data_IF_967676507363
#
_entry.id   IF_967676507363
#
_cell.length_a   1.000
_cell.length_b   1.000
_cell.length_c   1.000
_cell.angle_alpha   90.00
_cell.angle_beta   90.00
_cell.angle_gamma   90.00
#
_symmetry.space_group_name_H-M   'P 1'
#
loop_
_entity.id
_entity.type
_entity.pdbx_description
1 polymer ?
#
# COMPACT_ATOMS: atom_id res chain seq x y z
N UNK A 1 2.40 24.60 -8.31
CA UNK A 1 2.62 23.83 -6.82
C UNK A 1 0.83 24.29 -6.33
N UNK A 2 -0.34 23.32 -6.58
CA UNK A 2 -1.37 23.69 -5.99
C UNK A 2 -1.26 23.51 -4.30
N UNK A 3 -1.49 24.37 -3.24
CA UNK A 3 -1.26 24.34 -2.22
C UNK A 3 -2.66 23.66 -1.95
N UNK A 4 -2.35 22.28 -1.54
CA UNK A 4 -3.86 21.48 -0.82
C UNK A 4 -3.43 21.58 0.67
N UNK A 5 -2.94 22.64 1.65
CA UNK A 5 -3.16 22.80 2.44
C UNK A 5 -2.36 21.62 3.41
N UNK A 6 -1.20 21.30 2.54
CA UNK A 6 -0.35 19.97 3.09
C UNK A 6 -0.32 18.63 3.13
N UNK A 7 -1.91 18.70 2.35
CA UNK A 7 -2.40 16.82 1.49
C UNK A 7 -1.92 17.07 0.64
N UNK A 8 -1.16 15.92 0.24
CA UNK A 8 -0.57 15.16 -1.02
C UNK A 8 -1.64 14.56 -1.46
N UNK A 9 -1.74 14.35 -2.93
CA UNK A 9 -2.69 13.64 -4.18
C UNK A 9 -2.09 12.96 -5.37
N UNK A 10 -2.21 11.61 -4.55
CA UNK A 10 -1.47 10.81 -5.42
C UNK A 10 -2.22 10.19 -6.68
N UNK A 11 -2.08 9.89 -7.55
CA UNK A 11 -2.38 9.07 -8.90
C UNK A 11 -1.82 7.43 -9.13
N UNK A 12 -2.26 6.94 -9.70
CA UNK A 12 -1.91 5.43 -9.91
C UNK A 12 -1.54 5.79 -11.92
N UNK A 13 -0.64 4.73 -11.82
CA UNK A 13 -0.60 4.37 -13.03
C UNK A 13 -0.73 2.60 -13.38
N UNK A 14 -1.22 2.38 -14.74
CA UNK A 14 -1.25 1.02 -15.16
C UNK A 14 -0.07 0.50 -14.95
N UNK A 15 0.20 -0.99 -14.88
CA UNK A 15 1.61 -1.80 -14.91
C UNK A 15 1.04 -2.09 -15.99
N UNK A 16 0.77 -1.79 -17.06
CA UNK A 16 1.40 -2.07 -18.07
C UNK A 16 1.81 -1.08 -19.00
N UNK A 17 3.09 -1.02 -19.48
CA UNK A 17 4.48 -0.86 -20.04
C UNK A 17 4.15 0.13 -21.00
N UNK A 18 3.25 -0.38 -22.03
CA UNK A 18 3.34 0.69 -23.50
C UNK A 18 2.17 2.00 -22.93
N UNK A 19 1.92 2.58 -22.07
CA UNK A 19 1.39 3.43 -21.80
C UNK A 19 1.53 4.31 -19.88
N UNK A 20 3.34 3.78 -19.58
CA UNK A 20 3.17 4.19 -18.33
C UNK A 20 3.88 5.64 -18.25
N UNK A 21 4.83 5.87 -19.54
CA UNK A 21 5.60 6.86 -19.76
C UNK A 21 4.75 8.74 -19.59
N UNK A 22 3.20 8.07 -20.66
CA UNK A 22 2.46 9.32 -20.42
C UNK A 22 1.68 9.46 -20.12
N UNK A 23 1.42 8.53 -18.98
CA UNK A 23 0.21 8.62 -18.02
C UNK A 23 1.10 9.25 -16.82
N UNK A 24 2.27 8.80 -16.54
CA UNK A 24 2.92 8.82 -15.31
C UNK A 24 3.97 10.90 -15.44
N UNK A 25 3.75 11.03 -16.61
CA UNK A 25 3.89 12.38 -17.52
C UNK A 25 2.67 13.33 -17.17
N UNK A 26 1.83 12.52 -17.65
CA UNK A 26 0.49 13.55 -17.35
C UNK A 26 0.06 13.73 -15.97
N UNK A 27 0.02 12.85 -14.99
CA UNK A 27 0.33 12.82 -13.77
C UNK A 27 1.03 13.93 -13.07
N UNK A 28 2.71 14.36 -13.67
CA UNK A 28 3.05 15.19 -12.79
C UNK A 28 2.67 16.75 -13.67
N UNK A 29 2.19 16.60 -14.99
CA UNK A 29 2.00 17.91 -15.07
C UNK A 29 0.84 18.21 -14.35
N UNK A 30 -0.43 17.63 -14.15
CA UNK A 30 -1.38 18.29 -13.38
C UNK A 30 -0.91 18.18 -11.83
N UNK A 31 0.50 17.94 -11.40
CA UNK A 31 0.22 18.62 -10.11
C UNK A 31 0.32 17.56 -9.01
N UNK A 32 0.17 16.19 -9.74
CA UNK A 32 0.35 15.06 -8.63
C UNK A 32 1.43 14.93 -7.55
N UNK A 33 1.40 14.44 -6.72
CA UNK A 33 2.59 14.17 -5.68
C UNK A 33 3.36 13.16 -5.81
N UNK A 34 2.59 12.24 -6.32
CA UNK A 34 2.90 10.22 -6.49
C UNK A 34 2.17 9.61 -7.39
N UNK A 35 2.93 9.08 -8.18
CA UNK A 35 2.53 7.84 -8.97
C UNK A 35 2.94 6.41 -8.49
N UNK A 36 1.26 5.30 -8.34
CA UNK A 36 1.67 4.34 -7.61
C UNK A 36 1.45 3.38 -8.73
N UNK A 37 2.12 2.29 -8.63
CA UNK A 37 1.74 0.74 -9.13
C UNK A 37 1.27 -0.07 -8.29
N UNK A 38 0.68 -0.86 -9.21
CA UNK A 38 0.01 -2.13 -8.23
C UNK A 38 0.38 -3.65 -8.59
N UNK A 39 0.72 -4.93 -7.79
CA UNK A 39 1.21 -5.74 -8.21
C UNK A 39 0.12 -6.54 -8.69
N UNK A 40 -0.92 -6.51 -9.63
CA UNK A 40 -1.89 -7.42 -9.48
C UNK A 40 -1.49 -8.52 -10.83
N UNK A 41 -1.41 -8.51 -12.29
CA UNK A 41 -1.47 -9.16 -13.25
C UNK A 41 0.34 -8.93 -13.61
N UNK A 42 1.00 -8.18 -13.52
CA UNK A 42 1.89 -7.71 -14.31
C UNK A 42 3.31 -7.43 -12.77
N UNK A 43 4.48 -7.05 -12.87
CA UNK A 43 5.20 -6.93 -12.21
C UNK A 43 5.04 -5.26 -11.76
N UNK A 44 5.73 -4.94 -10.54
CA UNK A 44 5.12 -3.80 -10.25
C UNK A 44 6.31 -2.53 -10.36
N UNK A 45 7.35 -2.93 -10.45
CA UNK A 45 9.00 -2.47 -10.42
C UNK A 45 9.17 -1.90 -11.99
N UNK A 46 8.69 -2.62 -13.18
CA UNK A 46 9.22 -2.00 -14.26
C UNK A 46 8.77 -1.03 -14.78
N UNK A 47 7.44 -0.72 -14.67
CA UNK A 47 6.71 1.04 -15.26
C UNK A 47 7.25 1.37 -14.57
N UNK A 48 7.85 1.42 -12.91
CA UNK A 48 8.48 2.28 -12.48
C UNK A 48 9.70 3.08 -12.77
N UNK A 49 10.72 2.30 -13.60
CA UNK A 49 11.51 2.52 -14.45
C UNK A 49 11.07 3.79 -15.96
N UNK A 50 10.23 3.33 -16.40
CA UNK A 50 9.84 4.13 -17.25
C UNK A 50 9.11 5.64 -17.19
N UNK A 51 8.75 5.30 -15.98
CA UNK A 51 8.03 6.77 -15.09
C UNK A 51 9.34 7.45 -14.35
N UNK A 52 10.11 6.98 -14.02
CA UNK A 52 11.26 7.50 -13.77
C UNK A 52 11.99 8.73 -14.47
N UNK A 53 12.29 7.89 -15.57
CA UNK A 53 12.74 8.38 -16.85
C UNK A 53 11.90 9.53 -17.73
N UNK A 54 10.90 9.49 -17.59
CA UNK A 54 9.75 10.39 -18.16
C UNK A 54 9.32 11.67 -17.11
N UNK A 55 9.50 11.41 -15.88
CA UNK A 55 9.38 12.33 -15.12
C UNK A 55 10.72 13.34 -13.99
N UNK A 56 10.53 14.47 -13.83
CA UNK A 56 11.49 14.78 -12.96
C UNK A 56 10.96 14.82 -11.41
N UNK A 57 9.56 15.30 -11.37
CA UNK A 57 9.54 15.72 -9.41
C UNK A 57 8.52 14.66 -8.87
N UNK A 58 7.77 13.95 -9.49
CA UNK A 58 6.53 13.18 -9.01
C UNK A 58 7.23 12.15 -8.42
N UNK A 59 7.20 11.73 -7.16
CA UNK A 59 6.89 10.69 -6.43
C UNK A 59 6.24 9.57 -7.35
N UNK A 60 7.44 8.45 -6.67
CA UNK A 60 7.17 6.74 -7.98
C UNK A 60 7.02 5.96 -6.22
N UNK A 61 6.07 5.16 -6.73
CA UNK A 61 6.23 4.16 -5.38
C UNK A 61 5.29 3.01 -5.70
N UNK A 62 4.98 1.66 -5.21
CA UNK A 62 4.27 0.25 -5.38
C UNK A 62 3.45 0.46 -4.09
N UNK A 63 2.10 0.08 -4.74
CA UNK A 63 0.73 0.08 -3.48
C UNK A 63 -0.14 -1.00 -4.17
N UNK A 64 0.81 -2.37 -3.92
CA UNK A 64 1.88 -2.59 -3.27
C UNK A 64 2.42 -3.76 -3.98
N UNK A 65 3.93 -3.69 -3.93
CA UNK A 65 4.76 -5.00 -4.44
C UNK A 65 4.46 -5.95 -2.96
N UNK A 66 4.26 -7.60 -3.53
CA UNK A 66 4.06 -8.98 -2.70
C UNK A 66 5.58 -9.02 -1.85
N UNK A 67 5.49 -8.67 -0.75
CA UNK A 67 6.85 -9.25 0.11
C UNK A 67 6.90 -10.71 0.04
N UNK A 68 6.21 -11.25 0.09
CA UNK A 68 6.03 -12.75 0.40
C UNK A 68 6.32 -13.59 -0.07
N UNK A 69 6.17 -12.74 -2.04
CA UNK A 69 6.95 -13.76 -3.13
C UNK A 69 8.27 -13.72 -3.59
N UNK A 70 8.48 -12.52 -2.55
CA UNK A 70 10.40 -12.23 -2.62
C UNK A 70 10.93 -12.24 -1.42
N UNK A 71 12.28 -12.33 -1.78
CA UNK A 71 12.99 -12.21 -0.32
C UNK A 71 13.60 -10.64 -0.01
N UNK A 72 14.41 -10.29 0.86
CA UNK A 72 14.68 -9.08 1.53
C UNK A 72 15.85 -8.34 0.53
N UNK A 73 16.55 -9.59 0.00
CA UNK A 73 18.39 -8.93 -1.08
C UNK A 73 17.30 -8.27 -2.03
N UNK A 74 16.85 -9.46 -3.15
CA UNK A 74 15.88 -9.38 -4.36
C UNK A 74 15.49 -7.97 -4.36
N UNK A 75 14.55 -7.70 -3.38
CA UNK A 75 13.93 -6.11 -3.07
C UNK A 75 14.86 -5.23 -2.63
N UNK A 76 15.51 -5.39 -2.18
CA UNK A 76 17.00 -4.48 -1.29
C UNK A 76 17.41 -3.80 -2.53
N UNK A 77 17.75 -4.49 -3.66
CA UNK A 77 18.45 -4.62 -5.05
C UNK A 77 17.34 -3.47 -6.10
N UNK A 78 16.19 -3.59 -6.16
CA UNK A 78 15.40 -3.18 -7.13
C UNK A 78 15.04 -2.12 -6.09
N UNK A 79 14.83 -1.61 -4.99
CA UNK A 79 14.71 -0.35 -4.21
C UNK A 79 16.22 0.21 -4.15
N UNK A 80 17.47 0.28 -3.94
CA UNK A 80 18.66 0.81 -4.17
C UNK A 80 18.23 1.09 -5.83
N UNK A 81 18.28 0.37 -6.67
CA UNK A 81 18.42 0.71 -8.11
C UNK A 81 17.46 1.82 -8.72
N UNK A 82 16.26 1.87 -8.47
CA UNK A 82 14.94 2.48 -8.38
C UNK A 82 15.29 3.83 -7.44
N UNK A 83 15.90 4.07 -6.09
CA UNK A 83 16.08 5.24 -5.51
C UNK A 83 17.56 5.74 -6.04
N UNK A 84 18.12 5.30 -6.98
CA UNK A 84 19.51 6.12 -7.46
C UNK A 84 18.80 6.30 -9.06
N UNK A 85 17.97 5.90 -9.94
CA UNK A 85 17.81 5.91 -10.85
C UNK A 85 16.74 6.99 -11.10
N UNK A 86 15.85 6.94 -10.29
CA UNK A 86 14.43 8.54 -9.79
C UNK A 86 15.14 9.48 -9.63
N UNK A 87 16.68 9.55 -8.57
CA UNK A 87 17.45 10.68 -8.26
C UNK A 87 16.54 11.23 -6.42
N UNK A 88 16.38 9.97 -5.78
CA UNK A 88 15.31 9.99 -4.36
C UNK A 88 13.66 10.02 -4.34
N UNK A 89 13.34 9.66 -5.34
CA UNK A 89 12.35 10.10 -5.58
C UNK A 89 11.21 8.71 -5.38
N UNK A 90 12.04 7.76 -5.21
CA UNK A 90 11.19 6.38 -4.67
C UNK A 90 10.72 5.78 -3.67
N UNK A 91 9.66 5.30 -3.16
CA UNK A 91 8.81 4.91 -2.05
C UNK A 91 8.46 3.04 -2.17
N UNK A 92 9.52 2.39 -1.63
CA UNK A 92 9.06 1.05 -1.59
C UNK A 92 7.59 0.71 -0.75
N UNK A 93 6.19 0.57 -1.44
CA UNK A 93 5.30 -0.09 -0.69
C UNK A 93 5.07 -1.43 -0.69
N UNK A 94 5.04 -1.69 0.45
CA UNK A 94 4.87 -3.05 0.49
C UNK A 94 3.96 -4.09 0.98
N UNK A 95 3.30 -5.27 0.97
CA UNK A 95 2.43 -6.00 1.26
C UNK A 95 2.28 -7.23 1.56
N UNK A 96 1.73 -8.18 2.54
CA UNK A 96 2.15 -9.12 2.63
C UNK A 96 1.07 -10.47 1.74
N UNK A 97 0.45 -9.44 1.05
CA UNK A 97 -0.96 -10.41 0.24
C UNK A 97 -1.56 -11.29 0.94
N UNK A 98 -2.60 -12.18 0.71
CA UNK A 98 -3.20 -13.24 1.75
C UNK A 98 -3.04 -14.34 1.06
N UNK A 99 -2.78 -15.39 1.97
CA UNK A 99 -2.60 -16.83 2.37
C UNK A 99 -2.71 -17.62 0.81
N UNK A 100 -3.78 -17.93 0.81
CA UNK A 100 -3.93 -18.28 -0.72
C UNK A 100 -3.05 -17.97 -2.08
N UNK A 101 -2.90 -16.83 -1.80
CA UNK A 101 -2.21 -16.21 -3.56
C UNK A 101 -0.79 -16.28 -3.17
N UNK A 102 0.13 -16.28 -1.47
CA UNK A 102 1.18 -16.67 -1.21
C UNK A 102 1.46 -18.13 -1.73
N UNK A 103 0.60 -19.01 -1.05
CA UNK A 103 0.89 -20.64 -1.27
C UNK A 103 0.70 -20.72 -2.64
N UNK A 104 -0.63 -20.71 -3.17
CA UNK A 104 -1.32 -21.46 -4.27
C UNK A 104 -0.74 -20.40 -6.14
N UNK A 105 -0.56 -19.52 -5.76
CA UNK A 105 0.06 -18.73 -6.84
C UNK A 105 1.57 -18.36 -7.12
N UNK A 106 2.01 -18.05 -5.83
CA UNK A 106 3.23 -17.66 -6.10
C UNK A 106 4.22 -18.93 -5.33
N UNK A 107 3.55 -20.05 -4.69
CA UNK A 107 4.81 -21.65 -4.61
C UNK A 107 5.59 -21.31 -3.41
N UNK A 108 5.11 -20.21 -1.96
CA UNK A 108 5.81 -19.28 -1.02
C UNK A 108 5.23 -19.89 0.07
N UNK A 109 5.95 -20.19 1.17
CA UNK A 109 5.29 -19.90 2.59
C UNK A 109 4.74 -19.09 2.87
N UNK A 110 3.46 -19.74 3.91
CA UNK A 110 3.17 -18.85 4.90
C UNK A 110 2.71 -18.98 6.13
N UNK A 111 3.66 -18.23 6.92
CA UNK A 111 3.32 -18.22 8.45
C UNK A 111 3.63 -16.70 9.08
N UNK A 112 2.89 -16.93 10.16
CA UNK A 112 3.47 -15.17 11.13
C UNK A 112 3.83 -14.12 10.26
N UNK A 113 2.82 -13.69 9.53
CA UNK A 113 2.73 -12.46 8.77
C UNK A 113 2.76 -11.49 9.33
N UNK A 114 3.39 -10.62 10.38
CA UNK A 114 3.32 -9.42 10.99
C UNK A 114 4.50 -9.59 11.12
N UNK A 115 5.15 -10.51 12.25
CA UNK A 115 6.68 -10.89 12.56
C UNK A 115 7.65 -11.09 11.19
N UNK A 116 6.95 -11.49 10.12
CA UNK A 116 7.75 -12.03 8.86
C UNK A 116 7.47 -10.69 8.10
N UNK A 117 7.00 -9.42 7.73
CA UNK A 117 7.00 -8.33 7.55
C UNK A 117 7.63 -7.37 8.52
N UNK A 118 8.13 -7.52 9.40
CA UNK A 118 8.82 -7.06 10.56
C UNK A 118 10.47 -7.02 10.57
N UNK A 119 10.65 -8.71 9.91
CA UNK A 119 11.56 -8.68 9.86
C UNK A 119 12.43 -8.49 8.39
N UNK A 120 10.95 -8.71 7.00
CA UNK A 120 11.72 -8.38 6.06
C UNK A 120 12.14 -6.46 5.95
N UNK A 121 11.50 -5.89 6.78
CA UNK A 121 11.63 -4.88 6.32
C UNK A 121 13.02 -4.43 7.61
N UNK A 122 13.01 -4.91 8.16
CA UNK A 122 14.43 -4.74 9.29
C UNK A 122 15.87 -4.94 8.18
N UNK A 123 15.48 -6.69 7.92
CA UNK A 123 16.40 -6.95 6.92
C UNK A 123 17.02 -6.30 5.54
N UNK A 124 16.01 -5.36 5.05
CA UNK A 124 16.67 -4.83 3.74
C UNK A 124 16.65 -3.48 4.33
N UNK A 125 16.79 -2.90 5.63
CA UNK A 125 17.12 -2.11 5.82
C UNK A 125 18.81 -2.03 6.41
N UNK A 126 19.18 -3.43 7.00
CA UNK A 126 20.74 -3.93 7.22
C UNK A 126 21.36 -4.00 5.97
N UNK A 127 20.65 -4.20 4.84
CA UNK A 127 21.27 -4.66 3.43
C UNK A 127 21.51 -3.01 3.25
N UNK A 128 21.04 -2.35 3.23
CA UNK A 128 21.33 -0.88 2.34
C UNK A 128 21.81 -0.08 3.42
N UNK A 129 22.32 -0.68 4.47
CA UNK A 129 23.59 0.43 6.19
C UNK A 129 24.70 -0.31 5.38
N UNK A 130 24.67 -2.25 5.39
CA UNK A 130 25.89 -2.58 4.71
C UNK A 130 26.17 -2.08 3.81
N UNK A 131 25.73 -1.78 2.76
CA UNK A 131 26.15 -1.14 1.45
C UNK A 131 26.57 0.67 1.34
N UNK A 132 25.41 1.13 1.91
CA UNK A 132 25.84 2.69 2.18
C UNK A 132 27.20 2.79 2.86
N UNK A 133 27.32 1.77 3.98
CA UNK A 133 28.36 2.58 4.76
C UNK A 133 29.68 1.42 4.87
N UNK A 134 29.61 0.14 3.86
CA UNK A 134 30.93 -0.52 3.46
C UNK A 134 30.77 -1.50 5.19
N UNK A 135 30.01 -1.31 6.03
CA UNK A 135 29.72 -2.11 7.15
C UNK A 135 29.50 -3.61 6.83
N UNK A 136 29.87 -4.82 7.94
CA UNK A 136 29.28 -6.31 7.85
C UNK A 136 28.37 -6.14 7.69
N UNK A 137 27.76 -7.30 6.48
CA UNK A 137 26.27 -7.73 6.90
C UNK A 137 26.12 -8.73 7.95
N UNK A 138 25.36 -8.85 8.73
CA UNK A 138 25.35 -9.46 10.21
C UNK A 138 23.69 -9.54 10.31
N UNK A 139 22.74 -9.78 9.48
CA UNK A 139 21.21 -9.62 9.61
C UNK A 139 20.98 -11.11 9.77
N UNK A 140 20.36 -11.72 11.62
CA UNK A 140 19.77 -12.91 11.45
C UNK A 140 18.90 -13.48 12.32
N UNK A 141 17.28 -13.28 11.80
CA UNK A 141 15.73 -13.41 11.88
C UNK A 141 15.50 -14.96 12.27
N UNK A 142 14.49 -15.30 12.61
CA UNK A 142 13.65 -16.34 11.80
C UNK A 142 13.46 -16.59 10.91
N UNK A 143 13.08 -15.75 10.13
CA UNK A 143 12.77 -15.80 8.65
C UNK A 143 13.87 -15.65 7.63
N UNK A 144 14.95 -14.85 7.99
CA UNK A 144 15.67 -14.33 6.97
C UNK A 144 16.93 -14.32 7.91
N UNK A 145 18.11 -14.46 6.65
CA UNK A 145 19.21 -15.02 7.52
C UNK A 145 20.62 -14.00 6.26
N UNK A 146 20.92 -13.09 6.31
CA UNK A 146 22.26 -12.37 5.31
C UNK A 146 23.51 -11.59 6.06
N UNK A 147 23.98 -12.86 5.82
CA UNK A 147 25.82 -12.87 6.24
C UNK A 147 26.57 -12.53 5.55
N UNK A 148 26.17 -12.60 4.37
CA UNK A 148 27.17 -12.32 2.74
C UNK A 148 27.26 -11.28 2.37
N UNK A 149 28.34 -10.53 1.90
CA UNK A 149 27.98 -9.15 1.30
C UNK A 149 29.44 -8.68 0.97
N UNK A 150 30.21 -9.08 -0.43
CA UNK A 150 31.88 -8.69 -0.89
C UNK A 150 31.50 -7.47 -1.99
N UNK A 151 33.03 -7.20 -1.76
CA UNK A 151 32.47 -5.77 -2.28
C UNK A 151 32.35 -6.21 -4.39
N UNK A 152 32.47 -7.06 -4.70
CA UNK A 152 31.73 -7.13 -6.29
C UNK A 152 30.31 -7.48 -6.17
N UNK A 153 29.71 -7.39 -5.10
CA UNK A 153 28.05 -7.15 -5.13
C UNK A 153 27.24 -6.44 -4.19
N UNK A 154 28.25 -5.52 -3.67
CA UNK A 154 28.28 -4.13 -2.93
C UNK A 154 28.07 -2.84 -4.29
N UNK A 155 26.29 -2.54 -4.60
CA UNK A 155 26.66 -1.12 -5.19
C UNK A 155 27.27 -0.11 -4.78
N UNK A 156 27.51 0.72 -5.87
CA UNK A 156 27.96 2.31 -5.33
C UNK A 156 26.70 3.01 -4.06
N UNK A 157 27.51 3.55 -3.03
CA UNK A 157 26.72 4.27 -2.42
C UNK A 157 25.67 5.34 -3.30
N UNK A 158 24.32 5.36 -2.12
CA UNK A 158 23.20 6.58 -3.21
C UNK A 158 23.92 7.78 -2.30
N UNK A 159 23.98 8.95 -3.19
CA UNK A 159 24.00 9.97 -2.84
C UNK A 159 22.56 10.67 -2.95
N UNK A 160 21.11 10.05 -2.19
CA UNK A 160 20.32 10.58 -1.83
C UNK A 160 19.63 9.68 -0.12
N UNK A 161 19.02 9.54 0.18
CA UNK A 161 18.37 9.01 1.48
C UNK A 161 18.28 7.62 1.20
N UNK A 162 17.54 6.82 1.86
CA UNK A 162 17.04 5.18 1.63
C UNK A 162 16.09 5.60 1.27
N UNK A 163 15.26 4.28 0.19
CA UNK A 163 13.74 4.48 -0.32
C UNK A 163 12.99 4.43 0.84
N UNK A 164 11.98 5.78 1.11
CA UNK A 164 11.21 5.20 2.27
C UNK A 164 10.36 4.12 2.10
N UNK A 165 10.05 3.17 3.27
CA UNK A 165 9.52 2.30 3.10
C UNK A 165 8.26 2.28 3.78
N UNK A 166 6.98 2.01 2.48
CA UNK A 166 5.40 2.20 3.13
C UNK A 166 5.13 0.44 3.31
N UNK A 167 3.95 0.26 4.59
CA UNK A 167 3.69 -1.36 4.59
C UNK A 167 2.13 -1.24 4.48
N UNK A 168 1.47 -1.80 3.47
CA UNK A 168 -0.10 -2.02 3.33
C UNK A 168 -0.27 -2.88 5.11
N UNK A 169 -1.33 -2.11 6.00
CA UNK A 169 -2.16 -2.97 7.13
C UNK A 169 -3.32 -2.42 6.71
N UNK A 170 -4.13 -4.11 7.20
CA UNK A 170 -5.39 -3.84 7.57
C UNK A 170 -5.83 -4.06 9.21
N UNK A 171 -5.14 -4.63 9.55
CA UNK A 171 -5.42 -5.26 10.63
C UNK A 171 -4.44 -4.45 12.11
N UNK A 172 -4.94 -4.31 12.91
CA UNK A 172 -4.30 -3.86 13.94
C UNK A 172 -3.09 -4.36 14.13
N UNK A 173 -2.66 -5.21 14.77
CA UNK A 173 -1.36 -6.24 14.90
C UNK A 173 -0.12 -5.58 13.95
N UNK A 174 -0.84 -5.46 12.04
CA UNK A 174 0.27 -5.44 11.47
C UNK A 174 0.21 -3.39 10.67
N UNK A 175 -0.66 -2.78 11.48
CA UNK A 175 -0.66 -1.50 11.94
C UNK A 175 0.53 -1.08 13.00
N UNK A 176 -0.03 -1.64 13.87
CA UNK A 176 1.71 -1.70 14.97
C UNK A 176 2.56 -1.54 14.37
N UNK A 177 3.03 -3.26 14.05
CA UNK A 177 4.18 -3.49 13.52
C UNK A 177 4.86 -2.37 12.41
N UNK A 178 3.79 -1.66 11.24
CA UNK A 178 3.63 -0.91 10.44
C UNK A 178 4.62 0.65 10.97
N UNK A 179 4.01 1.26 12.26
CA UNK A 179 4.29 2.13 12.95
C UNK A 179 5.68 2.25 13.46
N UNK A 180 6.23 0.71 13.97
CA UNK A 180 7.54 0.59 15.00
C UNK A 180 8.56 0.69 13.69
N UNK A 181 8.32 0.15 12.41
CA UNK A 181 9.83 -0.23 11.36
C UNK A 181 9.30 0.50 9.72
N UNK A 182 8.30 0.45 9.62
CA UNK A 182 8.16 1.37 8.40
C UNK A 182 7.97 3.21 8.30
N UNK A 183 8.13 3.49 7.20
CA UNK A 183 8.22 5.05 7.22
C UNK A 183 7.01 5.52 6.91
N UNK A 184 5.89 4.67 6.32
CA UNK A 184 4.54 5.50 5.75
C UNK A 184 3.89 4.18 5.83
N UNK A 185 2.47 4.21 6.15
CA UNK A 185 1.52 3.50 5.85
C UNK A 185 0.49 3.72 4.83
N UNK A 186 0.35 2.16 3.91
CA UNK A 186 -0.84 2.49 2.69
C UNK A 186 -1.81 1.38 3.44
N UNK A 187 -3.09 2.53 3.81
CA UNK A 187 -4.29 2.33 4.08
C UNK A 187 -5.02 1.38 2.90
N UNK A 188 -5.89 0.90 3.46
CA UNK A 188 -6.80 0.18 2.55
C UNK A 188 -8.29 0.59 2.06
N UNK A 189 -8.63 0.91 1.33
CA UNK A 189 -9.86 1.60 1.10
C UNK A 189 -10.83 1.61 1.78
N UNK A 190 -11.07 0.64 2.01
CA UNK A 190 -11.55 -0.59 2.77
C UNK A 190 -12.00 -0.28 4.39
N UNK A 191 -12.14 1.45 4.42
CA UNK A 191 -11.99 1.83 6.17
C UNK A 191 -13.08 2.78 5.92
N UNK A 192 -13.11 3.67 7.38
CA UNK A 192 -14.37 4.70 7.63
C UNK A 192 -13.31 5.37 8.65
N UNK A 193 -13.74 6.52 8.65
CA UNK A 193 -13.26 7.08 9.73
C UNK A 193 -13.26 7.30 10.81
N UNK A 194 -14.16 6.79 11.45
CA UNK A 194 -14.36 5.95 12.79
C UNK A 194 -13.63 5.14 12.90
N UNK A 195 -13.26 3.80 11.75
CA UNK A 195 -12.24 2.86 12.35
C UNK A 195 -10.72 3.35 12.84
N UNK A 196 -10.23 4.57 11.55
CA UNK A 196 -8.93 5.43 11.62
C UNK A 196 -9.08 5.61 12.66
N UNK A 197 -9.56 6.77 13.64
CA UNK A 197 -9.79 7.06 14.54
C UNK A 197 -9.47 6.14 15.76
N UNK A 198 -10.41 5.67 15.89
CA UNK A 198 -10.29 4.21 16.82
C UNK A 198 -9.61 3.12 16.80
N UNK A 199 -8.93 2.43 15.94
CA UNK A 199 -8.40 2.02 15.60
C UNK A 199 -7.11 2.13 15.06
N UNK A 200 -6.91 2.46 13.58
CA UNK A 200 -5.66 2.73 13.07
C UNK A 200 -4.77 3.51 13.57
N UNK A 201 -5.49 4.79 13.87
CA UNK A 201 -4.36 5.45 14.75
C UNK A 201 -3.60 5.14 15.94
N UNK A 202 -4.80 4.69 16.67
CA UNK A 202 -4.13 4.30 18.12
C UNK A 202 -2.62 3.22 18.46
N UNK A 203 -2.87 2.11 17.09
CA UNK A 203 -2.37 1.06 16.27
C UNK A 203 -0.83 1.63 16.61
N UNK A 204 -1.11 2.42 15.27
CA UNK A 204 0.42 2.72 14.54
C UNK A 204 0.78 4.14 15.43
N UNK A 205 0.14 4.94 16.38
CA UNK A 205 1.10 5.40 17.37
C UNK A 205 1.71 4.43 18.51
N UNK A 206 1.25 3.33 19.13
CA UNK A 206 1.31 2.44 19.67
C UNK A 206 3.17 1.91 18.69
N UNK A 207 3.04 1.60 17.76
CA UNK A 207 4.06 0.72 17.29
C UNK A 207 5.41 2.25 17.30
N UNK A 208 4.98 3.20 16.86
CA UNK A 208 6.16 4.41 16.60
C UNK A 208 6.32 4.70 18.27
N UNK A 209 5.85 4.42 18.99
CA UNK A 209 6.15 4.78 20.54
C UNK A 209 7.66 3.57 21.01
N UNK A 210 7.53 2.59 20.39
CA UNK A 210 8.43 1.61 20.84
C UNK A 210 9.78 1.40 19.93
N UNK A 211 9.49 2.21 18.90
CA UNK A 211 10.77 3.13 17.77
C UNK A 211 11.26 3.88 18.27
N UNK A 212 10.84 4.97 18.94
CA UNK A 212 11.05 6.07 19.19
C UNK A 212 10.86 7.51 17.92
N UNK A 213 9.47 6.95 17.34
CA UNK A 213 9.37 7.67 15.75
C UNK A 213 8.59 8.56 16.06
N UNK A 214 9.01 9.74 15.76
CA UNK A 214 8.22 10.91 15.72
C UNK A 214 6.65 10.75 14.51
N UNK A 215 5.46 11.11 15.11
CA UNK A 215 4.50 10.99 13.83
C UNK A 215 4.86 11.93 12.73
N UNK A 216 5.18 13.03 13.09
CA UNK A 216 6.46 14.08 11.58
C UNK A 216 6.86 13.17 11.14
N UNK A 217 7.51 12.39 11.32
CA UNK A 217 8.27 11.48 10.35
C UNK A 217 7.75 10.54 9.30
N UNK A 218 6.57 10.33 9.56
CA UNK A 218 5.91 9.42 9.34
C UNK A 218 4.29 9.35 8.16
N UNK A 219 4.47 8.90 6.76
CA UNK A 219 3.60 9.25 5.70
C UNK A 219 2.10 8.28 6.17
N UNK A 220 1.30 8.87 5.93
CA UNK A 220 0.36 7.65 5.70
C UNK A 220 -0.63 8.23 4.14
N UNK A 221 -0.40 7.48 3.85
CA UNK A 221 -1.80 6.84 1.88
C UNK A 221 -2.65 6.27 2.16
N UNK A 222 -3.85 7.11 1.82
CA UNK A 222 -5.33 6.04 2.11
C UNK A 222 -6.19 6.45 0.93
N UNK A 223 -6.27 5.53 -0.04
CA UNK A 223 -7.16 5.70 -1.07
C UNK A 223 -8.70 5.85 -0.81
N UNK A 224 -8.94 6.83 -1.32
CA UNK A 224 -10.87 6.64 -0.59
C UNK A 224 -11.81 6.34 -1.78
N UNK A 225 -12.73 6.16 -1.90
CA UNK A 225 -13.87 5.82 -2.40
C UNK A 225 -14.35 7.27 -3.05
N UNK A 226 -14.58 7.68 -4.23
CA UNK A 226 -15.29 9.52 -4.23
C UNK A 226 -16.36 8.51 -5.18
N UNK A 227 -17.70 9.33 -4.97
CA UNK A 227 -19.03 9.26 -5.80
C UNK A 227 -19.46 10.59 -6.16
N UNK A 228 -19.26 11.49 -7.36
CA UNK A 228 -18.89 11.89 -8.04
C UNK A 228 -20.43 12.22 -9.32
N UNK A 229 -20.85 13.26 -9.21
CA UNK A 229 -22.08 13.41 -10.68
C UNK A 229 -22.17 15.00 -10.63
N UNK A 230 -23.01 15.38 -11.74
CA UNK A 230 -23.50 17.10 -12.15
C UNK A 230 -24.88 17.05 -11.23
N UNK A 231 -25.74 16.05 -11.22
CA UNK A 231 -27.13 15.53 -10.68
C UNK A 231 -27.41 14.40 -9.61
N UNK A 232 -28.06 14.52 -9.19
CA UNK A 232 -29.09 13.33 -8.25
C UNK A 232 -28.72 11.95 -9.29
N UNK A 233 -29.03 11.99 -10.79
CA UNK A 233 -29.41 10.98 -11.17
C UNK A 233 -27.91 10.09 -11.42
N UNK A 234 -27.32 10.79 -11.79
CA UNK A 234 -25.70 10.90 -12.05
C UNK A 234 -25.04 10.27 -11.00
N UNK A 235 -25.01 10.88 -9.76
CA UNK A 235 -24.90 10.58 -8.87
C UNK A 235 -25.13 8.93 -8.06
N UNK A 236 -26.75 9.01 -7.99
CA UNK A 236 -26.92 7.61 -7.58
C UNK A 236 -26.38 6.14 -9.04
N UNK A 237 -26.55 6.65 -10.35
CA UNK A 237 -25.68 5.98 -11.39
C UNK A 237 -24.37 5.62 -10.99
N UNK A 238 -23.67 6.25 -10.65
CA UNK A 238 -22.02 6.38 -10.53
C UNK A 238 -21.83 5.85 -9.03
N UNK A 239 -22.64 5.94 -7.95
CA UNK A 239 -23.01 5.15 -6.88
C UNK A 239 -22.66 3.17 -7.01
N UNK A 240 -22.96 2.97 -7.74
CA UNK A 240 -23.71 1.83 -8.39
C UNK A 240 -22.12 1.04 -8.48
N UNK A 241 -21.31 1.57 -8.81
CA UNK A 241 -19.96 0.91 -9.19
C UNK A 241 -19.55 0.48 -7.42
N UNK A 242 -19.20 1.69 -6.57
CA UNK A 242 -19.01 2.02 -5.01
C UNK A 242 -19.25 0.97 -4.57
N UNK A 243 -20.87 1.18 -4.73
CA UNK A 243 -21.86 0.37 -4.01
C UNK A 243 -21.06 -1.61 -4.10
N UNK A 244 -20.85 -1.73 -5.19
CA UNK A 244 -20.38 -3.05 -6.21
C UNK A 244 -19.11 -3.25 -4.73
N UNK A 245 -18.17 -2.53 -5.27
CA UNK A 245 -16.17 -2.56 -4.62
C UNK A 245 -16.28 -2.59 -2.90
N UNK A 246 -17.37 -2.10 -2.68
CA UNK A 246 -17.77 -1.62 -1.43
C UNK A 246 -17.96 -3.22 -1.02
N UNK A 247 -19.38 -3.29 -1.12
CA UNK A 247 -19.66 -5.36 -0.96
C UNK A 247 -18.73 -5.99 -1.15
N UNK A 248 -17.63 -6.08 -2.56
CA UNK A 248 -16.53 -7.17 -2.69
C UNK A 248 -16.02 -7.23 -1.18
N UNK A 249 -15.17 -6.18 -0.98
CA UNK A 249 -14.42 -6.16 0.16
C UNK A 249 -14.90 -6.32 1.37
N UNK A 250 -16.15 -5.95 1.45
CA UNK A 250 -16.98 -6.02 2.94
C UNK A 250 -17.29 -7.79 2.94
N UNK A 251 -17.03 -8.62 1.76
CA UNK A 251 -17.28 -9.45 1.59
C UNK A 251 -16.01 -11.15 2.36
N UNK A 252 -14.97 -10.17 2.53
CA UNK A 252 -13.78 -10.84 3.02
C UNK A 252 -13.56 -10.75 4.31
N UNK A 253 -13.24 -11.69 5.04
CA UNK A 253 -13.60 -11.89 6.27
C UNK A 253 -12.28 -10.99 7.23
N UNK A 254 -11.01 -10.60 6.42
CA UNK A 254 -10.21 -10.04 7.14
C UNK A 254 -10.69 -8.26 7.31
N UNK A 255 -11.92 -8.16 6.98
CA UNK A 255 -12.37 -6.53 6.85
C UNK A 255 -13.52 -6.99 7.82
N UNK A 256 -14.09 -7.63 8.54
CA UNK A 256 -15.24 -8.11 9.05
C UNK A 256 -15.02 -7.27 10.51
N UNK A 257 -13.99 -6.43 10.86
CA UNK A 257 -14.13 -5.93 12.01
C UNK A 257 -14.16 -4.19 12.04
N UNK A 258 -14.02 -3.77 10.40
CA UNK A 258 -14.09 -2.49 9.89
C UNK A 258 -15.94 -2.51 9.98
N UNK A 259 -16.34 -3.65 9.39
CA UNK A 259 -18.09 -3.46 9.64
C UNK A 259 -18.69 -3.57 11.47
N UNK A 260 -17.91 -4.25 12.40
CA UNK A 260 -18.46 -4.98 13.55
C UNK A 260 -18.45 -3.31 14.38
N UNK A 261 -17.75 -2.33 13.81
CA UNK A 261 -17.42 -1.11 15.16
C UNK A 261 -18.20 -0.24 14.57
N UNK A 262 -18.87 -0.60 13.30
CA UNK A 262 -20.36 0.08 12.86
C UNK A 262 -21.79 -0.67 13.59
N UNK A 263 -21.22 -2.02 13.86
CA UNK A 263 -22.75 -2.75 14.27
C UNK A 263 -23.24 -3.29 12.65
N UNK A 264 -22.24 -3.66 12.13
CA UNK A 264 -23.03 -4.57 10.72
C UNK A 264 -22.01 -5.42 10.65
N UNK A 265 -21.78 -6.43 11.93
CA UNK A 265 -21.13 -7.40 11.93
C UNK A 265 -21.86 -8.78 10.69
N UNK A 266 -23.01 -8.62 10.93
CA UNK A 266 -23.76 -9.53 10.35
C UNK A 266 -24.24 -9.38 8.44
N UNK A 267 -23.86 -8.26 8.06
CA UNK A 267 -23.70 -7.59 6.69
C UNK A 267 -22.29 -8.85 5.98
N UNK A 268 -21.27 -8.93 6.89
CA UNK A 268 -20.56 -9.77 6.61
C UNK A 268 -19.99 -11.02 5.67
N UNK A 269 -21.42 -11.63 7.05
CA UNK A 269 -21.43 -12.77 6.94
C UNK A 269 -22.66 -13.41 5.87
N UNK A 270 -23.70 -12.15 5.83
CA UNK A 270 -24.46 -12.54 4.40
C UNK A 270 -23.63 -12.32 2.88
N UNK A 271 -22.63 -11.10 3.03
CA UNK A 271 -22.00 -10.44 1.81
C UNK A 271 -20.67 -11.99 1.75
N UNK A 272 -20.37 -12.58 2.35
CA UNK A 272 -19.25 -13.59 2.40
C UNK A 272 -19.97 -15.04 1.70
N UNK A 273 -21.30 -15.20 2.26
CA UNK A 273 -21.93 -16.11 2.16
C UNK A 273 -22.37 -15.94 0.25
N UNK A 274 -23.25 -15.17 -0.20
CA UNK A 274 -23.40 -14.39 -1.13
C UNK A 274 -22.44 -14.38 -2.46
N UNK A 275 -20.83 -14.12 -1.86
CA UNK A 275 -19.73 -14.27 -2.87
C UNK A 275 -19.36 -15.77 -2.96
N UNK A 276 -19.76 -16.67 -2.15
CA UNK A 276 -19.57 -18.11 -2.25
C UNK A 276 -20.57 -18.85 -3.38
N UNK A 277 -22.00 -18.20 -3.29
CA UNK A 277 -22.68 -18.63 -4.24
C UNK A 277 -22.51 -18.06 -5.76
N UNK A 278 -21.38 -16.76 -6.01
CA UNK A 278 -21.24 -16.51 -6.77
C UNK A 278 -22.23 -15.25 -7.21
N UNK A 279 -22.92 -14.56 -6.37
CA UNK A 279 -24.07 -13.74 -6.53
C UNK A 279 -23.74 -12.66 -6.52
N UNK A 280 -22.49 -11.97 -6.92
CA UNK A 280 -21.66 -10.83 -7.31
C UNK A 280 -22.23 -9.49 -7.47
N UNK A 281 -23.33 -9.67 -8.50
CA UNK A 281 -23.79 -8.68 -9.13
C UNK A 281 -25.43 -7.82 -7.74
N UNK A 282 -25.76 -8.92 -6.97
CA UNK A 282 -26.81 -8.75 -5.69
C UNK A 282 -26.09 -7.70 -4.72
N UNK A 283 -25.08 -8.25 -4.83
CA UNK A 283 -23.99 -8.01 -3.33
C UNK A 283 -24.05 -6.44 -3.21
N UNK A 284 -23.94 -5.63 -4.39
CA UNK A 284 -24.25 -4.10 -4.00
C UNK A 284 -25.80 -3.38 -3.70
N UNK A 285 -26.57 -4.34 -3.20
CA UNK A 285 -27.80 -3.49 -3.37
C UNK A 285 -28.03 -3.80 -1.55
N UNK A 286 -27.07 -4.46 -1.35
CA UNK A 286 -26.93 -4.48 0.43
C UNK A 286 -26.33 -3.36 1.08
N UNK A 287 -25.61 -2.59 0.46
CA UNK A 287 -24.99 -1.52 0.28
C UNK A 287 -26.30 -0.42 0.27
N UNK A 288 -26.72 -0.05 1.63
CA UNK A 288 -27.67 1.38 1.65
C UNK A 288 -26.46 2.89 1.58
N UNK A 289 -27.29 3.60 1.82
CA UNK A 289 -27.09 5.05 2.15
C UNK A 289 -26.29 5.35 2.81
N UNK A 290 -26.62 4.73 4.32
CA UNK A 290 -26.19 4.48 5.45
C UNK A 290 -24.54 4.61 5.29
N UNK A 291 -24.19 2.97 4.61
CA UNK A 291 -22.88 2.28 4.44
C UNK A 291 -21.90 3.44 3.63
N UNK A 292 -22.86 4.00 2.32
CA UNK A 292 -22.19 4.15 1.23
C UNK A 292 -21.45 5.47 1.80
N UNK A 293 -21.97 6.57 2.78
CA UNK A 293 -21.51 7.36 3.05
C UNK A 293 -20.36 7.50 4.10
N UNK A 294 -20.46 6.01 5.49
CA UNK A 294 -19.37 5.87 5.81
C UNK A 294 -18.01 5.86 4.64
N UNK A 295 -18.05 4.90 3.92
CA UNK A 295 -16.89 4.56 2.97
C UNK A 295 -16.53 5.45 1.81
N UNK A 296 -17.49 6.08 1.43
CA UNK A 296 -17.50 7.26 0.45
C UNK A 296 -17.71 8.51 0.73
N UNK A 297 -16.79 9.41 -0.06
CA UNK A 297 -16.94 10.97 -0.22
C UNK A 297 -18.00 10.69 -0.98
N UNK A 298 -19.63 11.06 -1.18
CA UNK A 298 -20.59 11.45 -1.82
C UNK A 298 -20.90 13.18 -2.02
N UNK A 299 -20.48 13.47 -3.25
CA UNK A 299 -20.59 14.90 -3.58
C UNK A 299 -21.31 15.46 -5.00
N UNK A 300 -21.48 16.27 -5.24
CA UNK A 300 -21.47 17.12 -6.52
C UNK A 300 -20.55 17.58 -6.65
N UNK A 301 -20.18 17.84 -8.24
CA UNK A 301 -19.28 17.98 -9.10
C UNK A 301 -18.87 19.81 -8.44
N UNK A 302 -20.01 20.37 -8.06
CA UNK A 302 -19.67 22.35 -7.86
C UNK A 302 -19.32 22.31 -6.58
#
# INVERSE_FOLDING_TARGET
MRDHGGLKVDGAVSSQLANVADAANRLEKRGYDCCWTAEINHDPFLPLVLAAEHTATIELGTSIAVAFARNPMTVANVGWDLQAYSEGRFILGLGSQIKPHIENRFSMPWSRPVQRMREFVLAMHEIWSCWQSGSRLAFQGDFYTHKLMTPMFTPEPLTHDFPKVFVAAVGEAMTEMCGEVADGLLAHAFTTKRYFEEVTTPALLRGMERSGRKRSEFQLSCPLFVVTGNDEAELATNAIGTRKQIAFYASTPAYRKVLELHGWGDLQTDLHRMSKEGRWDAMGSLIDDEILNEFAVVAPLN
#
